data_IF_810247160857
#
_entry.id   IF_810247160857
#
_cell.length_a   1.000
_cell.length_b   1.000
_cell.length_c   1.000
_cell.angle_alpha   90.00
_cell.angle_beta   90.00
_cell.angle_gamma   90.00
#
_symmetry.space_group_name_H-M   'P 1'
#
loop_
_entity.id
_entity.type
_entity.pdbx_description
1 polymer ?
#
# COMPACT_ATOMS: atom_id res chain seq x y z
N UNK A 1 8.05 -8.04 -13.41
CA UNK A 1 7.36 -7.06 -12.62
C UNK A 1 6.47 -8.51 -11.82
N UNK A 2 5.15 -8.35 -13.00
CA UNK A 2 4.01 -9.17 -12.01
C UNK A 2 4.24 -10.36 -11.41
N UNK A 3 5.04 -11.53 -12.66
CA UNK A 3 6.09 -12.83 -12.26
C UNK A 3 6.45 -12.85 -11.19
N UNK A 4 7.31 -11.98 -10.66
CA UNK A 4 7.81 -11.92 -9.58
C UNK A 4 7.08 -11.69 -8.57
N UNK A 5 6.04 -10.57 -8.64
CA UNK A 5 5.09 -10.31 -7.28
C UNK A 5 4.29 -11.60 -7.29
N UNK A 6 3.52 -12.13 -7.93
CA UNK A 6 2.96 -13.47 -7.94
C UNK A 6 3.63 -14.83 -7.27
N UNK A 7 4.83 -14.63 -7.45
CA UNK A 7 5.82 -16.00 -6.90
C UNK A 7 6.02 -15.71 -5.58
N UNK A 8 5.77 -14.13 -5.66
CA UNK A 8 6.69 -14.33 -3.85
C UNK A 8 5.19 -13.63 -3.31
N UNK A 9 4.39 -13.66 -3.39
CA UNK A 9 2.62 -13.02 -2.99
C UNK A 9 2.28 -13.60 -2.00
N UNK A 10 2.71 -15.15 -1.07
CA UNK A 10 2.85 -14.86 0.15
C UNK A 10 3.62 -15.54 1.47
N UNK A 11 5.36 -15.04 0.59
CA UNK A 11 6.90 -14.46 1.59
C UNK A 11 6.29 -13.80 2.53
N UNK A 12 5.54 -13.46 3.73
CA UNK A 12 5.58 -12.24 4.65
C UNK A 12 5.31 -13.41 6.09
N UNK A 13 5.64 -12.51 6.77
CA UNK A 13 4.96 -12.76 8.22
C UNK A 13 4.59 -11.51 8.43
N UNK A 14 3.69 -11.86 9.98
CA UNK A 14 3.06 -11.03 10.92
C UNK A 14 4.00 -10.93 12.21
N UNK A 15 3.89 -9.27 12.37
CA UNK A 15 4.52 -9.05 13.83
C UNK A 15 3.65 -8.13 14.18
N UNK A 16 3.30 -8.55 15.83
CA UNK A 16 2.56 -7.69 16.82
C UNK A 16 3.30 -6.80 16.92
N UNK A 17 3.08 -5.22 16.98
CA UNK A 17 3.55 -4.03 17.38
C UNK A 17 3.04 -3.24 18.25
N UNK A 18 3.36 -2.93 19.32
CA UNK A 18 2.30 -2.04 20.16
C UNK A 18 2.50 -0.65 19.52
N UNK A 19 1.30 0.06 19.21
CA UNK A 19 1.66 1.50 18.74
C UNK A 19 0.89 2.15 19.77
N UNK A 20 1.37 3.33 19.88
CA UNK A 20 0.74 4.34 20.92
C UNK A 20 -0.57 5.35 20.24
N UNK A 21 -1.91 5.36 20.04
CA UNK A 21 -2.45 6.43 19.75
C UNK A 21 -3.16 7.04 20.96
N UNK A 22 -4.10 8.31 20.60
CA UNK A 22 -4.79 8.76 21.46
C UNK A 22 -5.89 7.86 22.11
N UNK A 23 -6.18 8.10 23.22
CA UNK A 23 -7.36 7.93 24.08
C UNK A 23 -8.61 8.85 23.67
N UNK A 24 -9.50 8.09 23.45
CA UNK A 24 -10.82 8.90 23.16
C UNK A 24 -12.02 8.85 23.71
N UNK A 25 -12.87 9.56 23.93
CA UNK A 25 -14.03 9.24 24.58
C UNK A 25 -15.61 8.82 23.45
N UNK A 26 -16.53 8.56 23.78
CA UNK A 26 -17.28 7.99 23.06
C UNK A 26 -17.82 9.08 22.15
N UNK A 27 -17.35 10.48 22.56
CA UNK A 27 -17.77 11.28 21.13
C UNK A 27 -16.60 11.76 20.19
N UNK A 28 -15.47 10.58 20.08
CA UNK A 28 -14.26 10.71 19.31
C UNK A 28 -13.64 11.89 19.64
N UNK A 29 -13.63 12.63 20.65
CA UNK A 29 -12.67 13.45 21.30
C UNK A 29 -11.18 13.12 22.27
N UNK A 30 -10.47 13.68 22.07
CA UNK A 30 -8.76 13.26 22.30
C UNK A 30 -9.26 13.46 23.73
N UNK A 31 -8.96 12.68 24.58
CA UNK A 31 -9.04 12.91 26.62
C UNK A 31 -7.66 13.81 26.82
N UNK A 32 -7.67 15.24 27.10
CA UNK A 32 -6.70 15.72 28.01
C UNK A 32 -6.75 14.95 29.55
N UNK A 33 -4.84 14.85 30.18
CA UNK A 33 -4.71 14.95 31.12
C UNK A 33 -3.94 16.62 31.75
N UNK A 34 -4.21 16.80 32.86
CA UNK A 34 -3.14 17.88 32.70
C UNK A 34 -2.01 17.48 33.43
N UNK A 35 -0.92 17.95 33.06
CA UNK A 35 1.08 17.94 33.84
C UNK A 35 1.17 18.90 33.87
N UNK A 36 2.20 19.00 34.75
CA UNK A 36 2.74 20.03 35.30
C UNK A 36 4.60 20.24 35.22
N UNK A 37 4.83 21.22 34.27
CA UNK A 37 6.19 21.70 34.36
C UNK A 37 7.05 21.68 35.32
N UNK A 38 8.66 21.54 35.11
CA UNK A 38 9.40 21.75 35.99
C UNK A 38 9.58 23.23 37.25
N UNK A 39 8.65 24.31 35.99
CA UNK A 39 8.36 25.51 36.86
C UNK A 39 7.19 25.74 37.17
N UNK A 40 6.25 24.55 38.00
CA UNK A 40 4.96 24.89 38.46
C UNK A 40 3.78 25.23 37.43
N UNK A 41 4.10 25.34 35.84
CA UNK A 41 3.10 25.86 35.06
C UNK A 41 2.28 24.91 34.74
N UNK A 42 0.80 24.66 34.56
CA UNK A 42 -0.24 23.20 34.47
C UNK A 42 -0.46 23.53 32.29
N UNK A 43 -0.38 22.51 31.82
CA UNK A 43 -0.68 21.91 31.11
C UNK A 43 -1.17 20.70 30.48
N UNK A 44 -2.13 20.85 29.01
CA UNK A 44 -2.95 19.81 28.93
C UNK A 44 -2.34 19.00 27.79
N UNK A 45 -2.02 17.58 28.23
CA UNK A 45 -1.36 16.66 27.32
C UNK A 45 -2.63 15.44 27.14
N UNK A 46 -2.25 14.88 25.87
CA UNK A 46 -3.41 13.78 25.10
C UNK A 46 -3.41 12.69 25.93
N UNK A 47 -3.92 11.88 26.55
CA UNK A 47 -3.58 10.54 27.13
C UNK A 47 -3.22 10.11 25.99
N UNK A 48 -2.63 8.83 25.98
CA UNK A 48 -1.93 8.06 25.28
C UNK A 48 -2.11 6.63 25.09
N UNK A 49 -2.79 5.34 24.88
CA UNK A 49 -3.09 4.06 25.07
C UNK A 49 -1.91 3.13 23.87
N UNK A 50 -1.49 2.25 24.49
CA UNK A 50 -0.87 1.34 23.85
C UNK A 50 -1.82 0.40 23.08
N UNK A 51 -1.88 0.38 21.89
CA UNK A 51 -2.49 -0.88 20.91
C UNK A 51 -1.67 -1.82 20.40
N UNK A 52 -2.15 -3.12 20.55
CA UNK A 52 -1.65 -4.16 19.44
C UNK A 52 -2.15 -3.74 17.99
N UNK A 53 -0.97 -3.65 16.95
CA UNK A 53 -1.19 -3.48 15.62
C UNK A 53 -0.88 -4.79 14.82
N UNK A 54 -1.40 -5.44 14.50
CA UNK A 54 -0.66 -6.88 13.53
C UNK A 54 -0.16 -5.55 12.13
N UNK A 55 0.99 -6.12 12.34
CA UNK A 55 1.84 -5.46 11.14
C UNK A 55 2.43 -6.32 9.82
N UNK A 56 2.60 -6.29 8.65
CA UNK A 56 3.04 -7.15 7.71
C UNK A 56 4.42 -7.28 7.91
N UNK A 57 5.33 -8.15 7.68
CA UNK A 57 6.75 -7.98 7.68
C UNK A 57 7.27 -8.87 6.38
N UNK A 58 7.77 -8.54 5.32
CA UNK A 58 8.40 -8.91 3.87
C UNK A 58 9.34 -10.26 4.72
N UNK A 59 9.22 -11.25 3.76
CA UNK A 59 10.82 -12.14 4.38
C UNK A 59 12.06 -11.63 2.98
N UNK A 60 12.85 -11.66 3.30
CA UNK A 60 13.77 -11.69 2.60
C UNK A 60 13.99 -11.88 1.29
N UNK A 61 13.41 -12.88 0.56
CA UNK A 61 12.96 -12.85 -0.78
C UNK A 61 12.23 -12.20 -1.65
N UNK A 62 11.07 -11.86 -0.70
CA UNK A 62 9.89 -10.80 -1.45
C UNK A 62 10.72 -9.49 -0.90
N UNK A 63 11.27 -9.17 0.04
CA UNK A 63 11.74 -7.93 0.28
C UNK A 63 12.49 -7.39 -0.92
N UNK A 64 13.68 -8.30 -1.13
CA UNK A 64 14.46 -8.37 -2.71
C UNK A 64 13.80 -8.25 -4.38
N UNK A 65 12.69 -8.87 -4.22
CA UNK A 65 11.98 -8.51 -5.51
C UNK A 65 10.78 -7.38 -5.63
N UNK A 66 10.46 -7.00 -4.31
CA UNK A 66 9.89 -5.50 -3.84
C UNK A 66 10.93 -4.43 -4.47
N UNK A 67 11.89 -4.83 -3.83
CA UNK A 67 13.40 -3.36 -4.26
C UNK A 67 13.49 -3.71 -5.44
N UNK A 68 13.51 -4.76 -6.14
CA UNK A 68 14.00 -4.32 -7.73
C UNK A 68 12.32 -3.82 -8.69
N UNK A 69 11.22 -4.47 -7.73
CA UNK A 69 10.02 -3.78 -8.22
C UNK A 69 9.67 -2.37 -8.50
N UNK A 70 9.99 -1.79 -6.61
CA UNK A 70 10.39 -0.34 -6.76
C UNK A 70 11.39 0.63 -7.64
N UNK A 71 12.47 0.02 -8.30
CA UNK A 71 13.07 1.07 -9.40
C UNK A 71 12.62 1.20 -9.94
N UNK A 72 11.36 0.14 -11.01
CA UNK A 72 10.76 0.92 -12.35
C UNK A 72 9.26 1.42 -11.81
N UNK A 73 8.34 1.12 -10.53
CA UNK A 73 7.07 1.85 -9.86
C UNK A 73 7.36 2.97 -9.63
N UNK A 74 6.87 4.05 -10.00
CA UNK A 74 6.62 5.41 -9.21
C UNK A 74 5.29 5.37 -8.55
N UNK A 75 5.49 5.80 -7.38
CA UNK A 75 4.12 6.06 -6.45
C UNK A 75 3.28 7.26 -7.34
N UNK A 76 2.09 6.88 -7.73
CA UNK A 76 0.94 7.42 -8.41
C UNK A 76 -0.40 8.16 -7.16
N UNK A 77 -1.05 9.01 -7.37
CA UNK A 77 -2.01 9.19 -7.16
C UNK A 77 -3.61 9.13 -7.26
N UNK A 78 -4.25 8.25 -6.51
CA UNK A 78 -5.83 8.09 -7.08
C UNK A 78 -6.37 9.04 -7.54
N UNK A 79 -7.66 8.84 -7.78
CA UNK A 79 -8.62 9.67 -8.72
C UNK A 79 -9.13 11.25 -7.65
N UNK A 80 -9.15 10.43 -6.17
CA UNK A 80 -8.96 11.20 -4.89
C UNK A 80 -8.07 12.27 -4.46
N UNK A 81 -7.09 12.35 -5.28
CA UNK A 81 -5.70 12.64 -5.33
C UNK A 81 -5.07 11.61 -3.69
N UNK A 82 -5.44 10.87 -3.02
CA UNK A 82 -4.48 10.29 -2.25
C UNK A 82 -3.49 9.61 -2.80
N UNK A 83 -2.13 9.53 -2.20
CA UNK A 83 -0.72 8.96 -2.78
C UNK A 83 -1.48 7.14 -2.94
N UNK A 84 -1.00 6.64 -4.07
CA UNK A 84 -1.12 5.11 -3.49
C UNK A 84 0.34 4.44 -3.80
N UNK A 85 0.41 3.39 -2.68
CA UNK A 85 1.72 2.90 -3.02
C UNK A 85 1.22 1.47 -4.35
N UNK A 86 1.53 1.55 -5.34
CA UNK A 86 1.58 0.77 -6.43
C UNK A 86 2.17 -0.38 -6.21
N UNK A 87 3.15 -0.65 -5.29
CA UNK A 87 3.80 -2.14 -5.20
C UNK A 87 2.98 -2.77 -3.85
N UNK A 88 2.35 -2.37 -3.14
CA UNK A 88 1.67 -2.82 -2.52
C UNK A 88 0.21 -2.80 -3.27
N UNK A 89 -0.46 -2.27 -4.08
CA UNK A 89 -1.38 -2.49 -5.26
C UNK A 89 -0.85 -3.84 -5.81
N UNK A 90 -0.02 -3.89 -6.61
CA UNK A 90 0.98 -4.98 -7.09
C UNK A 90 0.35 -6.48 -6.04
N UNK A 91 0.80 -6.31 -4.95
CA UNK A 91 0.93 -7.41 -3.77
C UNK A 91 -0.99 -7.49 -3.75
N UNK A 92 -0.92 -6.98 -3.28
CA UNK A 92 -2.41 -7.35 -2.74
C UNK A 92 -3.62 -7.36 -3.55
N UNK A 93 -3.42 -6.82 -4.86
CA UNK A 93 -4.73 -6.89 -5.46
C UNK A 93 -4.53 -7.46 -6.91
N UNK A 94 -3.43 -7.18 -7.66
CA UNK A 94 -3.32 -7.88 -8.90
C UNK A 94 -2.76 -9.40 -8.53
N UNK A 95 -0.88 -9.46 -7.83
CA UNK A 95 -0.49 -10.45 -7.68
C UNK A 95 -1.82 -11.90 -7.53
N UNK A 96 -2.97 -12.20 -6.29
CA UNK A 96 -3.70 -12.57 -5.97
C UNK A 96 -4.33 -13.24 -7.26
N UNK A 97 -4.48 -12.23 -8.45
CA UNK A 97 -5.53 -12.71 -9.53
C UNK A 97 -4.92 -13.40 -10.46
N UNK A 98 -3.55 -13.85 -10.04
CA UNK A 98 -2.71 -14.68 -11.39
C UNK A 98 -1.46 -15.74 -10.77
N UNK A 99 -3.06 -16.28 -9.41
CA UNK A 99 -2.27 -17.60 -8.79
C UNK A 99 -2.72 -18.35 -9.75
N UNK A 100 -0.98 -19.33 -9.65
CA UNK A 100 -1.50 -20.37 -10.95
C UNK A 100 -1.13 -19.95 -12.25
N UNK A 101 -1.04 -18.57 -12.63
CA UNK A 101 -0.19 -18.08 -14.29
C UNK A 101 0.88 -18.01 -14.71
N UNK A 102 1.62 -19.21 -15.48
CA UNK A 102 2.80 -19.19 -16.00
C UNK A 102 3.03 -18.47 -16.83
N UNK A 103 2.26 -16.61 -16.64
CA UNK A 103 2.97 -15.81 -17.80
C UNK A 103 1.30 -15.35 -18.60
N UNK A 104 1.94 -14.45 -19.56
CA UNK A 104 0.91 -13.65 -20.72
C UNK A 104 -0.07 -13.23 -19.83
N UNK A 105 0.22 -12.21 -18.62
CA UNK A 105 -0.42 -10.68 -18.21
C UNK A 105 -1.33 -10.10 -18.57
N UNK A 106 -0.88 -9.54 -20.11
CA UNK A 106 -1.57 -8.76 -20.81
C UNK A 106 -1.82 -9.32 -21.84
N UNK A 107 -2.70 -8.76 -22.14
CA UNK A 107 -3.64 -8.74 -23.61
C UNK A 107 -3.72 -7.26 -24.74
N UNK A 108 -3.27 -7.75 -26.18
CA UNK A 108 -3.20 -6.46 -26.98
C UNK A 108 -4.80 -6.74 -28.03
N UNK A 109 -5.60 -5.90 -27.89
CA UNK A 109 -6.75 -6.12 -28.24
C UNK A 109 -6.28 -4.61 -29.46
N UNK A 110 -6.07 -5.12 -31.16
CA UNK A 110 -6.18 -4.10 -31.84
C UNK A 110 -7.70 -3.78 -32.24
N UNK A 111 -7.50 -2.05 -32.50
CA UNK A 111 -8.34 -1.19 -33.03
C UNK A 111 -8.15 -1.12 -33.98
N UNK A 112 -9.41 -0.38 -35.04
CA UNK A 112 -9.19 0.01 -36.22
C UNK A 112 -8.12 1.64 -36.17
N UNK A 113 -8.29 2.56 -37.40
CA UNK A 113 -7.41 2.96 -37.66
C UNK A 113 -7.75 4.69 -36.90
N UNK A 114 -6.75 5.72 -35.94
CA UNK A 114 -7.49 6.77 -35.31
C UNK A 114 -7.62 7.42 -36.56
N UNK A 115 -9.11 8.42 -36.53
CA UNK A 115 -9.54 9.39 -37.61
C UNK A 115 -8.34 10.68 -37.48
N UNK A 116 -8.10 10.89 -38.75
CA UNK A 116 -7.59 12.10 -39.29
C UNK A 116 -5.89 12.01 -39.28
N UNK A 117 -5.09 11.31 -38.68
CA UNK A 117 -3.88 10.50 -39.07
C UNK A 117 -3.45 9.23 -39.50
N UNK A 118 -4.52 8.55 -39.54
CA UNK A 118 -4.59 7.18 -39.70
C UNK A 118 -3.62 6.14 -38.90
N UNK A 119 -3.37 6.19 -37.63
CA UNK A 119 -2.61 5.91 -36.78
C UNK A 119 -3.46 4.39 -36.54
N UNK A 120 -2.44 3.57 -36.30
CA UNK A 120 -3.19 1.90 -35.96
C UNK A 120 -3.34 2.40 -34.47
N UNK A 121 -4.23 1.84 -33.71
CA UNK A 121 -4.53 1.47 -32.21
C UNK A 121 -4.74 0.56 -31.59
N UNK A 122 -4.47 0.61 -30.07
CA UNK A 122 -4.89 -0.66 -30.10
C UNK A 122 -5.32 -0.47 -28.27
N UNK A 123 -5.71 -1.81 -27.66
CA UNK A 123 -6.58 -1.04 -25.98
C UNK A 123 -5.03 -2.54 -25.30
N UNK A 124 -4.68 -2.17 -24.21
CA UNK A 124 -3.67 -3.53 -23.71
C UNK A 124 -4.55 -3.34 -22.09
N UNK A 125 -4.77 -4.51 -22.39
CA UNK A 125 -5.63 -5.12 -21.07
C UNK A 125 -4.77 -6.08 -20.07
N UNK A 126 -4.91 -6.38 -18.68
CA UNK A 126 -4.20 -7.58 -17.88
C UNK A 126 -5.83 -8.29 -18.01
N UNK A 127 -5.06 -9.57 -18.09
CA UNK A 127 -6.17 -10.28 -18.57
C UNK A 127 -6.47 -11.20 -17.20
#
# INVERSE_FOLDING_TARGET
>A
MISLAVKEQSNFTTRTVLVSGAKLDDKGRKILRTATSKNDRKYDVVEREMKTKTVQVDMPSRLAARRQIMSVLVETRDEDGKRVNTVNYLFNTVAPRYIGRSGGYTRITKLGARRGDAAPMAILELV
#
